data_IF_442859311765
#
_entry.id   IF_442859311765
#
_cell.length_a   1.000
_cell.length_b   1.000
_cell.length_c   1.000
_cell.angle_alpha   90.00
_cell.angle_beta   90.00
_cell.angle_gamma   90.00
#
_symmetry.space_group_name_H-M   'P 1'
#
loop_
_entity.id
_entity.type
_entity.pdbx_description
1 polymer ?
#
# COMPACT_ATOMS: atom_id res chain seq x y z
N UNK A 1 -21.53 11.25 -17.56
CA UNK A 1 -20.04 11.16 -18.12
C UNK A 1 -19.58 10.18 -18.11
N UNK A 2 -18.54 10.30 -18.98
CA UNK A 2 -17.39 8.87 -18.91
C UNK A 2 -16.55 9.06 -17.84
N UNK A 3 -15.84 7.91 -17.74
CA UNK A 3 -14.65 7.62 -16.34
C UNK A 3 -13.72 8.20 -16.54
N UNK A 4 -13.13 9.03 -18.35
CA UNK A 4 -12.06 9.76 -18.40
C UNK A 4 -12.43 11.37 -17.89
N UNK A 5 -13.98 11.68 -18.08
CA UNK A 5 -14.69 13.09 -17.40
C UNK A 5 -13.93 13.37 -16.27
N UNK A 6 -14.96 11.80 -16.05
CA UNK A 6 -14.53 12.16 -14.09
C UNK A 6 -13.34 12.19 -13.40
N UNK A 7 -12.20 11.33 -13.84
CA UNK A 7 -10.64 11.23 -13.58
C UNK A 7 -10.57 13.08 -14.39
N UNK A 8 -10.67 13.83 -15.26
CA UNK A 8 -10.23 14.97 -15.50
C UNK A 8 -10.67 15.64 -14.33
N UNK A 9 -12.25 15.54 -13.76
CA UNK A 9 -12.72 16.63 -13.40
C UNK A 9 -12.37 16.11 -11.60
N UNK A 10 -11.60 15.22 -11.09
CA UNK A 10 -10.69 14.98 -10.31
C UNK A 10 -9.72 15.58 -10.08
N UNK A 11 -8.85 15.36 -11.31
CA UNK A 11 -7.30 16.04 -11.48
C UNK A 11 -7.67 17.46 -11.25
N UNK A 12 -8.78 18.66 -12.35
CA UNK A 12 -8.61 19.81 -11.80
C UNK A 12 -9.22 20.11 -10.48
N UNK A 13 -9.94 19.24 -9.65
CA UNK A 13 -10.33 19.34 -7.75
C UNK A 13 -9.04 19.80 -7.37
N UNK A 14 -8.16 18.51 -7.42
CA UNK A 14 -6.82 18.65 -6.56
C UNK A 14 -6.14 19.36 -7.13
N UNK A 15 -6.41 20.20 -8.16
CA UNK A 15 -5.30 21.21 -8.55
C UNK A 15 -5.88 22.54 -8.10
N UNK A 16 -7.30 22.38 -7.68
CA UNK A 16 -7.97 23.77 -7.36
C UNK A 16 -7.66 23.63 -5.86
N UNK A 17 -7.90 22.50 -5.12
CA UNK A 17 -7.29 22.18 -4.00
C UNK A 17 -5.95 22.55 -2.97
N UNK A 18 -4.99 21.99 -3.75
CA UNK A 18 -3.43 22.10 -3.66
C UNK A 18 -3.79 24.18 -3.87
N UNK A 19 -4.01 25.15 -4.92
CA UNK A 19 -3.79 26.01 -4.81
C UNK A 19 -4.21 26.86 -3.58
N UNK A 20 -5.89 26.16 -3.38
CA UNK A 20 -6.12 26.78 -1.72
C UNK A 20 -5.38 26.53 -0.59
N UNK A 21 -4.70 25.42 -0.60
CA UNK A 21 -3.66 24.91 0.81
C UNK A 21 -2.55 25.50 0.26
N UNK A 22 -1.99 25.82 -0.44
CA UNK A 22 -1.10 26.97 -0.80
C UNK A 22 -1.07 28.58 -0.48
N UNK A 23 -2.42 28.70 -0.40
CA UNK A 23 -2.60 30.21 -0.02
C UNK A 23 -2.76 29.96 1.59
N UNK A 24 -4.10 29.15 2.10
CA UNK A 24 -4.00 28.94 3.93
C UNK A 24 -2.33 28.91 4.48
N UNK A 25 -1.48 28.39 3.58
CA UNK A 25 -0.38 28.20 4.09
C UNK A 25 0.34 29.21 4.11
N UNK A 26 0.39 30.55 3.17
CA UNK A 26 0.76 31.65 2.54
C UNK A 26 -0.36 32.71 4.36
N UNK A 27 -1.16 32.38 4.76
CA UNK A 27 -2.09 33.24 5.46
C UNK A 27 -1.83 32.93 7.02
N UNK A 28 -1.95 31.39 7.27
CA UNK A 28 -1.67 30.74 8.80
C UNK A 28 -0.07 30.34 8.81
N UNK A 29 0.89 30.49 8.02
CA UNK A 29 2.22 30.07 7.86
C UNK A 29 2.72 28.74 8.31
N UNK A 30 3.48 28.29 8.11
CA UNK A 30 3.71 26.52 8.23
C UNK A 30 3.98 25.76 9.22
N UNK A 31 2.71 25.83 9.72
CA UNK A 31 2.71 24.61 10.72
C UNK A 31 2.69 23.30 10.62
N UNK A 32 2.74 22.60 11.82
CA UNK A 32 2.35 21.31 11.40
C UNK A 32 1.02 21.02 10.59
N UNK A 33 -0.39 21.16 11.08
CA UNK A 33 -1.52 20.71 10.30
C UNK A 33 -1.63 21.31 9.22
N UNK A 34 -0.68 22.58 8.66
CA UNK A 34 -0.63 22.95 7.28
C UNK A 34 0.14 22.08 6.19
N UNK A 35 1.35 21.24 6.95
CA UNK A 35 2.15 20.90 6.21
C UNK A 35 2.10 19.71 6.44
N UNK A 36 0.70 19.04 7.39
CA UNK A 36 0.02 17.74 6.90
C UNK A 36 -1.04 17.47 5.97
N UNK A 37 -1.88 18.39 5.64
CA UNK A 37 -2.42 18.97 4.76
C UNK A 37 -2.45 18.79 3.59
N UNK A 38 -0.87 20.02 2.90
CA UNK A 38 -0.29 19.78 2.08
C UNK A 38 0.16 18.87 1.33
N UNK A 39 1.20 17.68 2.57
CA UNK A 39 1.47 16.07 2.21
C UNK A 39 0.46 15.68 1.60
N UNK A 40 -0.73 15.34 2.42
CA UNK A 40 -2.00 14.95 2.47
C UNK A 40 -2.66 15.10 0.73
N UNK A 41 -2.35 16.52 0.32
CA UNK A 41 -2.92 16.84 -1.11
C UNK A 41 -2.01 16.06 -2.37
N UNK A 42 -0.87 16.31 -1.77
CA UNK A 42 0.27 15.78 -2.78
C UNK A 42 0.25 14.23 -3.03
N UNK A 43 0.03 13.48 -1.75
CA UNK A 43 -0.42 12.18 -1.95
C UNK A 43 -1.15 11.53 -2.28
N UNK A 44 -2.68 12.30 -2.32
CA UNK A 44 -3.64 12.01 -3.02
C UNK A 44 -3.56 12.51 -4.82
N UNK A 45 -3.22 13.45 -5.10
CA UNK A 45 -2.39 13.45 -6.52
C UNK A 45 -1.97 12.25 -7.09
N UNK A 46 -0.63 11.85 -6.03
CA UNK A 46 0.28 10.87 -6.63
C UNK A 46 -0.94 9.26 -6.94
N UNK A 47 -1.66 9.42 -5.97
CA UNK A 47 -2.80 8.61 -5.40
C UNK A 47 -4.00 7.79 -6.59
N UNK A 48 -4.18 9.16 -7.15
CA UNK A 48 -5.05 9.31 -8.32
C UNK A 48 -3.87 9.16 -10.03
N UNK A 49 -2.98 9.48 -9.52
CA UNK A 49 -1.94 9.13 -10.88
C UNK A 49 -1.93 7.61 -10.69
N UNK A 50 -2.03 6.84 -9.72
CA UNK A 50 -1.78 5.32 -9.78
C UNK A 50 -3.24 4.62 -10.12
N UNK A 51 -4.39 5.46 -9.67
CA UNK A 51 -5.56 5.19 -10.00
C UNK A 51 -5.55 5.45 -11.50
N UNK A 52 -5.32 6.14 -12.43
CA UNK A 52 -5.37 6.44 -13.80
C UNK A 52 -4.65 5.78 -14.49
N UNK A 53 -3.31 4.92 -14.25
CA UNK A 53 -2.34 3.92 -14.19
C UNK A 53 -3.28 2.51 -14.45
N UNK A 54 -3.92 2.05 -13.34
CA UNK A 54 -4.79 0.85 -12.71
C UNK A 54 -5.75 1.06 -13.85
N UNK A 55 -6.55 1.96 -14.12
CA UNK A 55 -7.59 1.83 -15.31
C UNK A 55 -7.44 1.64 -16.46
N UNK A 56 -6.27 2.80 -17.10
CA UNK A 56 -5.35 2.44 -18.32
C UNK A 56 -4.93 1.01 -18.55
N UNK A 57 -4.27 0.44 -17.67
CA UNK A 57 -3.88 -1.05 -17.40
C UNK A 57 -5.31 -2.32 -18.09
N UNK A 58 -6.40 -1.75 -17.74
CA UNK A 58 -7.43 -2.97 -17.89
C UNK A 58 -8.03 -2.86 -16.17
N UNK A 59 -7.91 -1.84 -15.19
CA UNK A 59 -8.55 -2.32 -13.81
C UNK A 59 -8.26 -3.26 -12.86
N UNK A 60 -8.48 -3.51 -11.87
CA UNK A 60 -8.44 -4.44 -11.05
C UNK A 60 -9.83 -5.23 -12.72
N UNK A 61 -9.20 -6.53 -12.63
CA UNK A 61 -9.97 -7.36 -13.78
C UNK A 61 -10.67 -7.75 -12.73
N UNK A 62 -11.93 -7.39 -12.53
CA UNK A 62 -12.77 -8.31 -11.70
C UNK A 62 -12.59 -9.38 -11.75
N UNK A 63 -11.55 -10.47 -11.12
CA UNK A 63 -10.98 -12.02 -11.85
C UNK A 63 -12.52 -12.69 -11.46
N UNK A 64 -13.13 -12.35 -12.75
CA UNK A 64 -14.29 -13.51 -13.00
C UNK A 64 -13.18 -14.02 -13.74
N UNK A 65 -12.88 -15.46 -13.14
CA UNK A 65 -11.81 -16.53 -13.62
C UNK A 65 -10.66 -16.26 -14.12
N UNK A 66 -9.77 -15.44 -13.54
CA UNK A 66 -8.45 -15.61 -13.13
C UNK A 66 -8.63 -16.91 -12.39
N UNK A 67 -7.78 -18.07 -12.60
CA UNK A 67 -7.62 -19.23 -12.13
C UNK A 67 -6.60 -19.06 -11.07
N UNK A 68 -7.10 -18.68 -10.02
CA UNK A 68 -5.96 -18.35 -8.82
C UNK A 68 -5.33 -19.81 -9.46
N UNK A 69 -4.01 -19.62 -9.53
CA UNK A 69 -3.28 -21.27 -9.60
C UNK A 69 -3.41 -21.66 -8.78
N UNK A 70 -4.27 -22.30 -8.13
CA UNK A 70 -4.40 -22.64 -6.67
C UNK A 70 -2.97 -23.73 -6.57
N UNK A 71 -2.00 -23.37 -6.28
CA UNK A 71 -0.66 -24.46 -5.52
C UNK A 71 -1.45 -24.89 -4.71
N UNK A 72 -1.69 -26.88 -5.02
CA UNK A 72 -2.13 -27.67 -3.96
C UNK A 72 -0.58 -27.74 -3.35
N UNK A 73 -0.89 -27.21 -2.06
CA UNK A 73 0.12 -27.17 -0.78
C UNK A 73 0.26 -29.18 0.08
N UNK A 74 0.26 -29.99 -0.19
CA UNK A 74 0.15 -31.09 0.13
C UNK A 74 0.28 -31.40 1.93
N UNK A 75 -0.84 -32.23 2.35
CA UNK A 75 -1.23 -32.18 3.45
C UNK A 75 -0.40 -33.35 4.41
N UNK A 76 0.71 -33.68 3.45
CA UNK A 76 1.97 -35.11 3.74
C UNK A 76 2.64 -33.81 5.00
N UNK A 77 2.59 -34.94 6.10
CA UNK A 77 3.75 -34.37 7.10
C UNK A 77 4.82 -33.80 6.70
N UNK A 78 5.47 -32.97 6.97
CA UNK A 78 6.67 -32.37 6.67
C UNK A 78 7.62 -33.95 6.86
N UNK A 79 8.93 -33.58 6.77
CA UNK A 79 10.07 -34.60 6.85
C UNK A 79 10.89 -34.42 8.19
N UNK A 80 10.65 -34.95 9.15
CA UNK A 80 11.27 -34.71 10.74
C UNK A 80 12.66 -34.85 10.59
N UNK A 81 13.49 -34.66 9.41
CA UNK A 81 14.62 -34.91 9.40
C UNK A 81 14.91 -33.24 9.09
N UNK A 82 14.23 -32.93 8.74
CA UNK A 82 14.40 -31.09 7.89
C UNK A 82 14.72 -30.44 9.84
N UNK A 83 14.34 -31.03 10.60
CA UNK A 83 14.18 -30.25 12.32
C UNK A 83 14.96 -31.19 13.06
N UNK A 84 16.28 -31.81 12.85
CA UNK A 84 16.58 -32.49 13.38
C UNK A 84 17.63 -31.90 14.86
N UNK A 85 18.33 -30.55 14.17
CA UNK A 85 19.58 -29.93 14.67
C UNK A 85 18.58 -28.36 14.86
N UNK A 86 17.09 -28.28 14.95
CA UNK A 86 16.38 -27.13 15.35
C UNK A 86 16.28 -26.85 17.17
N UNK A 87 16.48 -27.93 17.06
CA UNK A 87 16.62 -27.91 19.05
C UNK A 87 18.19 -27.35 19.84
N UNK A 88 18.99 -27.48 18.60
CA UNK A 88 20.90 -26.84 18.71
C UNK A 88 20.66 -25.02 19.14
N UNK A 89 19.77 -24.68 18.67
CA UNK A 89 19.18 -23.57 19.20
C UNK A 89 19.61 -22.75 20.10
N UNK A 90 19.69 -23.65 21.55
CA UNK A 90 20.16 -23.31 23.10
C UNK A 90 19.09 -22.77 23.52
N UNK A 91 17.69 -21.77 22.71
CA UNK A 91 16.71 -21.19 23.60
C UNK A 91 15.47 -22.41 24.36
N UNK A 92 15.79 -22.56 25.95
CA UNK A 92 15.19 -23.09 26.78
C UNK A 92 16.04 -24.34 27.68
N UNK A 93 17.18 -24.94 27.08
CA UNK A 93 17.45 -25.69 28.08
C UNK A 93 17.95 -25.39 29.72
N UNK A 94 17.68 -25.67 30.29
CA UNK A 94 17.60 -25.43 32.02
C UNK A 94 18.97 -24.89 32.14
N UNK A 95 20.29 -25.31 31.41
CA UNK A 95 21.05 -25.16 31.91
C UNK A 95 22.14 -24.22 30.46
N UNK A 96 21.15 -23.73 29.62
CA UNK A 96 21.40 -22.65 28.72
C UNK A 96 21.51 -20.96 28.45
N UNK A 97 22.87 -20.51 28.76
CA UNK A 97 22.86 -19.56 28.59
C UNK A 97 22.85 -18.61 27.34
N UNK A 98 21.98 -18.06 27.34
CA UNK A 98 21.75 -17.37 26.10
C UNK A 98 23.17 -16.24 26.03
N UNK A 99 24.31 -15.96 25.26
CA UNK A 99 25.18 -14.99 25.46
C UNK A 99 24.59 -13.54 25.14
#
# INVERSE_FOLDING_TARGET
MSLKDDLTAVERSLDHLARSVGKLEAQLGAGLDIRRVRSDTDHLRESLGLLKQSAAAGGPRRQGAATVEMVTISDAPYNSALWTDAEDEGLGSRNGHAP
#
